data_IF_448049071798
#
_entry.id   IF_448049071798
#
_cell.length_a   1.000
_cell.length_b   1.000
_cell.length_c   1.000
_cell.angle_alpha   90.00
_cell.angle_beta   90.00
_cell.angle_gamma   90.00
#
_symmetry.space_group_name_H-M   'P 1'
#
loop_
_entity.id
_entity.type
_entity.pdbx_description
1 polymer ?
#
# COMPACT_ATOMS: atom_id res chain seq x y z
N UNK A 1 -27.84 30.79 -57.36
CA UNK A 1 -28.42 29.92 -55.79
C UNK A 1 -27.53 29.21 -55.22
N UNK A 2 -26.53 29.40 -54.19
CA UNK A 2 -25.71 28.68 -53.00
C UNK A 2 -25.78 27.73 -52.62
N UNK A 3 -25.08 26.59 -52.82
CA UNK A 3 -25.30 25.37 -52.22
C UNK A 3 -23.86 24.78 -51.72
N UNK A 4 -23.12 24.95 -50.47
CA UNK A 4 -21.57 25.00 -50.13
C UNK A 4 -21.95 23.56 -49.12
N UNK A 5 -21.33 22.40 -49.50
CA UNK A 5 -21.69 20.91 -48.69
C UNK A 5 -20.89 21.30 -47.51
N UNK A 6 -21.57 20.81 -46.14
CA UNK A 6 -21.15 20.94 -44.64
C UNK A 6 -20.49 19.49 -44.58
N UNK A 7 -19.56 19.56 -44.36
CA UNK A 7 -18.68 18.20 -44.32
C UNK A 7 -18.50 18.61 -42.16
N UNK A 8 -18.94 17.31 -42.28
CA UNK A 8 -19.20 17.39 -40.33
C UNK A 8 -18.14 16.24 -40.34
N UNK A 9 -16.97 16.92 -39.24
CA UNK A 9 -16.22 16.08 -38.39
C UNK A 9 -16.63 14.88 -37.91
N UNK A 10 -16.43 13.83 -38.15
CA UNK A 10 -16.77 12.56 -37.57
C UNK A 10 -15.51 12.13 -36.30
N UNK A 11 -14.57 12.82 -36.46
CA UNK A 11 -13.82 12.74 -34.80
C UNK A 11 -13.81 13.22 -33.54
N UNK A 12 -15.10 13.54 -33.96
CA UNK A 12 -16.15 13.26 -32.22
C UNK A 12 -16.25 12.49 -31.17
N UNK A 13 -16.44 11.46 -31.87
CA UNK A 13 -16.98 10.43 -31.48
C UNK A 13 -15.75 9.52 -30.20
N UNK A 14 -14.89 9.53 -31.08
CA UNK A 14 -13.63 8.20 -30.72
C UNK A 14 -12.84 8.84 -29.50
N UNK A 15 -13.20 10.41 -29.50
CA UNK A 15 -12.51 11.01 -28.38
C UNK A 15 -13.48 10.87 -27.55
N UNK A 16 -14.72 11.50 -27.24
CA UNK A 16 -15.17 11.31 -25.96
C UNK A 16 -15.78 9.87 -25.32
N UNK A 17 -15.71 8.86 -26.16
CA UNK A 17 -15.34 7.26 -25.58
C UNK A 17 -14.06 6.89 -25.41
N UNK A 18 -12.90 7.34 -25.80
CA UNK A 18 -11.83 7.23 -24.71
C UNK A 18 -11.79 7.69 -23.59
N UNK A 19 -12.64 9.00 -23.22
CA UNK A 19 -12.14 9.54 -21.97
C UNK A 19 -13.08 9.21 -21.20
N UNK A 20 -14.50 8.42 -21.57
CA UNK A 20 -15.44 7.94 -20.79
C UNK A 20 -14.73 6.91 -20.09
N UNK A 21 -14.07 5.97 -21.08
CA UNK A 21 -13.66 4.64 -20.60
C UNK A 21 -12.33 4.74 -19.51
N UNK A 22 -11.81 5.45 -19.57
CA UNK A 22 -10.47 5.78 -18.98
C UNK A 22 -10.41 5.25 -17.54
N UNK A 23 -11.22 5.48 -16.75
CA UNK A 23 -11.80 5.26 -15.27
C UNK A 23 -12.14 3.58 -14.99
N UNK A 24 -13.24 3.40 -16.30
CA UNK A 24 -13.45 1.79 -16.10
C UNK A 24 -12.25 0.98 -16.56
N UNK A 25 -11.59 1.43 -17.59
CA UNK A 25 -10.04 0.57 -17.68
C UNK A 25 -9.52 1.18 -16.73
N UNK A 26 -8.78 2.02 -15.93
CA UNK A 26 -7.92 1.36 -14.84
C UNK A 26 -8.44 0.65 -13.60
N UNK A 27 -9.95 0.76 -13.13
CA UNK A 27 -10.43 0.13 -12.13
C UNK A 27 -10.05 -1.40 -12.66
N UNK A 28 -10.71 -1.78 -13.98
CA UNK A 28 -10.09 -3.07 -14.59
C UNK A 28 -8.93 -3.50 -14.52
N UNK A 29 -7.49 -3.04 -14.91
CA UNK A 29 -6.66 -3.03 -14.55
C UNK A 29 -6.09 -4.07 -13.36
N UNK A 30 -7.19 -3.42 -11.91
CA UNK A 30 -6.96 -4.48 -10.53
C UNK A 30 -8.13 -5.20 -10.41
N UNK A 31 -8.90 -5.47 -11.73
CA UNK A 31 -9.78 -6.32 -11.40
C UNK A 31 -9.00 -8.12 -11.71
N UNK A 32 -9.99 -8.70 -10.73
CA UNK A 32 -9.22 -10.17 -11.02
C UNK A 32 -9.87 -10.73 -12.61
N UNK A 33 -8.50 -11.17 -13.17
CA UNK A 33 -8.59 -11.81 -14.61
C UNK A 33 -8.73 -10.49 -15.85
N UNK A 34 -8.29 -9.66 -15.45
CA UNK A 34 -7.87 -8.43 -16.55
C UNK A 34 -6.16 -9.41 -17.08
N UNK A 35 -5.97 -8.77 -18.54
CA UNK A 35 -4.52 -9.16 -18.90
C UNK A 35 -3.83 -8.48 -18.04
N UNK A 36 -2.78 -8.49 -17.31
CA UNK A 36 -1.93 -7.70 -16.98
C UNK A 36 -0.74 -7.18 -17.71
N UNK A 37 -0.70 -5.79 -17.85
CA UNK A 37 0.30 -4.82 -18.86
C UNK A 37 1.48 -5.05 -17.78
N UNK A 38 1.67 -5.39 -16.55
CA UNK A 38 2.62 -5.36 -15.62
C UNK A 38 4.10 -6.52 -16.35
N UNK A 39 4.40 -6.36 -16.77
CA UNK A 39 5.65 -7.29 -17.05
C UNK A 39 6.50 -7.98 -16.21
N UNK A 40 6.13 -7.96 -14.72
CA UNK A 40 5.75 -8.74 -13.65
C UNK A 40 5.08 -9.98 -13.58
N UNK A 41 5.74 -11.41 -13.26
CA UNK A 41 4.34 -12.32 -13.14
C UNK A 41 4.07 -12.73 -12.00
N UNK A 42 2.79 -12.91 -12.18
CA UNK A 42 1.51 -12.73 -10.86
C UNK A 42 2.19 -12.94 -9.83
N UNK A 43 2.75 -14.58 -9.84
CA UNK A 43 2.84 -15.83 -8.77
C UNK A 43 4.63 -14.54 -8.18
N UNK A 44 5.50 -14.21 -8.93
CA UNK A 44 6.31 -13.59 -8.44
C UNK A 44 6.33 -13.12 -7.67
N UNK A 45 5.53 -11.75 -8.22
CA UNK A 45 4.68 -10.79 -7.30
C UNK A 45 4.15 -11.04 -5.54
N UNK A 46 3.53 -11.87 -6.24
CA UNK A 46 3.04 -12.66 -4.71
C UNK A 46 3.88 -13.42 -3.84
N UNK A 47 4.68 -14.12 -4.50
CA UNK A 47 5.93 -14.36 -3.24
C UNK A 47 6.64 -13.24 -2.53
N UNK A 48 7.06 -11.82 -3.61
CA UNK A 48 7.91 -11.46 -2.89
C UNK A 48 6.72 -10.19 -2.16
N UNK A 49 5.63 -10.18 -2.06
CA UNK A 49 4.84 -10.03 -0.94
C UNK A 49 4.14 -10.47 0.27
N UNK A 50 4.36 -11.41 -0.10
CA UNK A 50 4.37 -12.40 1.28
C UNK A 50 5.97 -12.59 1.81
N UNK A 51 6.82 -12.49 1.29
CA UNK A 51 8.39 -12.16 2.02
C UNK A 51 8.29 -11.41 2.72
N UNK A 52 7.54 -9.87 1.72
CA UNK A 52 7.77 -8.34 2.31
C UNK A 52 7.05 -7.99 3.73
N UNK A 53 6.00 -9.23 3.67
CA UNK A 53 4.92 -8.73 4.80
C UNK A 53 5.56 -9.51 6.28
N UNK A 54 6.35 -10.70 5.79
CA UNK A 54 6.95 -11.86 6.79
C UNK A 54 7.96 -10.74 7.14
N UNK A 55 8.86 -10.12 6.47
CA UNK A 55 10.22 -9.16 7.15
C UNK A 55 9.27 -7.84 8.09
N UNK A 56 8.29 -7.60 7.48
CA UNK A 56 7.93 -6.14 7.90
C UNK A 56 7.34 -6.88 9.64
N UNK A 57 6.27 -7.57 9.32
CA UNK A 57 5.67 -7.99 10.69
C UNK A 57 7.07 -8.64 11.61
N UNK A 58 7.80 -9.01 11.16
CA UNK A 58 8.52 -9.01 12.53
C UNK A 58 9.79 -7.99 12.56
N UNK A 59 9.84 -6.78 11.88
CA UNK A 59 10.75 -5.99 11.88
C UNK A 59 9.91 -5.09 12.88
N UNK A 60 8.59 -5.01 13.11
CA UNK A 60 7.52 -4.42 13.95
C UNK A 60 7.33 -4.84 15.19
N UNK A 61 8.01 -5.77 15.27
CA UNK A 61 7.48 -6.56 16.69
C UNK A 61 8.80 -6.36 17.02
N UNK A 62 9.94 -6.76 16.70
CA UNK A 62 11.21 -6.22 17.35
C UNK A 62 11.28 -4.66 17.47
N UNK A 63 10.40 -3.91 17.07
CA UNK A 63 11.14 -2.30 17.37
C UNK A 63 9.73 -2.37 18.55
N UNK A 64 8.74 -2.63 18.74
CA UNK A 64 7.35 -2.25 19.50
C UNK A 64 7.73 -2.83 20.83
N UNK A 65 8.29 -4.39 20.85
CA UNK A 65 9.39 -5.25 22.12
C UNK A 65 10.26 -4.33 22.50
N UNK A 66 11.32 -3.06 21.95
CA UNK A 66 12.21 -2.19 22.52
C UNK A 66 11.75 -1.28 22.82
N UNK A 67 10.78 -0.61 22.17
CA UNK A 67 9.73 0.29 22.93
C UNK A 67 9.18 0.09 24.34
N UNK A 68 8.91 -1.05 24.54
CA UNK A 68 8.35 -1.80 25.45
C UNK A 68 9.14 -1.70 26.66
N UNK A 69 10.33 -2.72 26.23
CA UNK A 69 11.22 -2.12 27.40
C UNK A 69 12.24 -1.03 27.75
N UNK A 70 11.63 -0.10 26.55
CA UNK A 70 12.58 1.34 26.65
C UNK A 70 11.35 2.23 27.63
N UNK A 71 10.27 2.24 27.48
CA UNK A 71 9.39 3.08 27.82
C UNK A 71 8.16 2.77 28.75
N UNK A 72 8.02 3.02 29.87
CA UNK A 72 6.65 2.88 30.60
C UNK A 72 4.97 3.27 30.17
N UNK A 73 5.13 3.77 29.36
CA UNK A 73 4.07 4.53 28.27
C UNK A 73 3.52 3.76 27.44
N UNK A 74 4.06 2.67 27.24
CA UNK A 74 3.16 1.50 26.56
C UNK A 74 3.14 0.29 27.16
N UNK A 75 1.97 -0.14 27.15
CA UNK A 75 1.49 -1.48 28.22
C UNK A 75 2.44 -3.15 27.42
N UNK A 76 1.90 -3.57 28.04
CA UNK A 76 1.98 -4.92 27.37
C UNK A 76 0.82 -5.41 26.67
N UNK A 77 -0.29 -5.40 26.80
CA UNK A 77 -1.79 -5.28 26.31
C UNK A 77 -2.06 -4.32 25.18
N UNK A 78 -1.15 -3.42 25.26
CA UNK A 78 -1.21 -2.45 24.04
C UNK A 78 -0.12 -2.75 22.73
N UNK A 79 1.13 -3.19 23.74
CA UNK A 79 1.71 -3.47 22.34
C UNK A 79 1.55 -4.94 21.65
N UNK A 80 0.94 -5.81 22.38
CA UNK A 80 0.08 -7.18 21.38
C UNK A 80 -1.03 -6.65 20.82
N UNK A 81 -2.11 -5.66 21.15
CA UNK A 81 -2.88 -5.25 20.03
C UNK A 81 -2.11 -4.90 19.07
N UNK A 82 -1.08 -4.11 19.08
CA UNK A 82 -0.63 -3.44 17.70
C UNK A 82 -0.11 -4.80 16.74
N UNK A 83 1.00 -5.57 17.46
CA UNK A 83 1.28 -6.61 17.25
C UNK A 83 0.18 -7.49 16.16
N UNK A 84 -0.96 -7.78 17.12
CA UNK A 84 -1.96 -8.57 16.51
C UNK A 84 -3.00 -7.55 15.41
N UNK A 85 -2.74 -6.25 15.58
CA UNK A 85 -3.60 -5.48 14.24
C UNK A 85 -2.49 -5.04 13.27
N UNK A 86 -1.30 -5.16 13.55
CA UNK A 86 -0.47 -5.12 12.10
C UNK A 86 -0.02 -6.51 11.59
N UNK A 87 -0.08 -7.49 12.28
CA UNK A 87 -0.64 -8.79 11.28
C UNK A 87 -1.14 -9.29 10.70
N UNK A 88 -2.36 -8.82 11.35
CA UNK A 88 -3.36 -9.05 10.59
C UNK A 88 -3.96 -8.45 9.41
N UNK A 89 -3.70 -6.91 9.81
CA UNK A 89 -3.99 -6.01 8.42
C UNK A 89 -2.78 -6.51 7.46
N UNK A 90 -1.80 -6.60 7.31
CA UNK A 90 -0.80 -6.76 6.99
C UNK A 90 -1.39 -8.43 5.99
N UNK A 91 -1.22 -9.28 6.70
CA UNK A 91 -2.15 -10.81 6.08
C UNK A 91 -3.17 -10.98 5.32
N UNK A 92 -4.34 -10.01 5.67
CA UNK A 92 -5.66 -10.01 5.29
C UNK A 92 -5.20 -8.81 3.70
N UNK A 93 -4.09 -8.22 3.49
CA UNK A 93 -3.44 -7.68 2.53
C UNK A 93 -3.02 -8.40 1.38
N UNK A 94 -1.47 -9.39 2.41
CA UNK A 94 -1.14 -9.99 0.73
C UNK A 94 -1.77 -11.35 0.56
N UNK A 95 -2.66 -12.08 0.92
CA UNK A 95 -3.45 -13.20 1.06
C UNK A 95 -4.72 -12.71 -0.02
N UNK A 96 -4.97 -11.31 -0.45
CA UNK A 96 -5.63 -10.82 -1.29
C UNK A 96 -5.78 -11.87 -3.23
N UNK A 97 -6.63 -11.79 -3.69
CA UNK A 97 -6.39 -12.35 -4.73
C UNK A 97 -5.81 -11.68 -6.23
N UNK A 98 -5.47 -10.12 -5.94
CA UNK A 98 -4.76 -9.68 -6.84
C UNK A 98 -3.47 -8.75 -6.42
N UNK A 99 -2.50 -9.67 -6.76
CA UNK A 99 -0.90 -9.24 -6.19
C UNK A 99 -0.83 -7.75 -6.61
N UNK A 100 -1.16 -7.22 -7.55
CA UNK A 100 -1.21 -5.71 -7.79
C UNK A 100 -2.20 -4.87 -7.40
N UNK A 101 -3.17 -5.20 -6.71
CA UNK A 101 -3.80 -4.33 -5.71
C UNK A 101 -3.75 -4.17 -4.53
N UNK A 102 -2.93 -5.74 -4.43
CA UNK A 102 -2.46 -6.14 -2.63
C UNK A 102 -0.77 -5.18 -2.71
N UNK A 103 -0.24 -5.16 -3.21
CA UNK A 103 1.16 -3.97 -3.49
C UNK A 103 0.67 -2.33 -3.14
N UNK A 104 -0.23 -2.15 -3.73
CA UNK A 104 -0.90 -0.92 -3.46
C UNK A 104 -1.42 -0.44 -1.98
N UNK A 105 -2.06 -1.61 -1.67
CA UNK A 105 -2.71 -1.85 -0.44
C UNK A 105 -1.81 -1.58 0.66
N UNK A 106 -0.65 -3.00 0.35
CA UNK A 106 -0.01 -2.60 1.46
C UNK A 106 1.16 -1.79 1.19
N UNK A 107 1.67 -0.81 0.48
CA UNK A 107 2.73 0.04 0.67
C UNK A 107 1.62 1.66 1.28
N UNK A 108 0.33 1.50 0.80
CA UNK A 108 -0.22 2.28 1.77
C UNK A 108 -0.64 2.28 2.77
N UNK A 109 -1.18 0.89 3.72
CA UNK A 109 -0.72 0.27 4.48
C UNK A 109 1.02 0.88 5.73
N UNK A 110 1.97 0.12 4.94
CA UNK A 110 3.16 0.75 5.63
C UNK A 110 3.54 2.20 5.99
N UNK A 111 3.17 3.12 4.61
CA UNK A 111 3.15 4.28 4.66
C UNK A 111 2.54 5.17 5.80
N UNK A 112 0.99 4.45 6.06
CA UNK A 112 0.24 4.94 7.44
C UNK A 112 0.62 4.52 8.59
N UNK A 113 1.32 3.33 8.44
CA UNK A 113 2.03 3.19 10.16
C UNK A 113 3.16 4.16 10.17
N UNK A 114 4.22 4.33 9.17
CA UNK A 114 5.03 5.20 9.87
C UNK A 114 4.55 6.27 9.77
N UNK A 115 4.07 7.16 8.96
CA UNK A 115 3.18 8.69 9.50
C UNK A 115 2.42 8.50 10.93
N UNK A 116 1.58 7.48 11.46
CA UNK A 116 1.11 7.26 12.45
C UNK A 116 1.99 7.38 13.97
N UNK A 117 3.28 6.45 13.34
CA UNK A 117 4.03 6.78 14.39
C UNK A 117 5.16 7.85 14.71
N UNK A 118 5.44 8.33 13.35
CA UNK A 118 6.82 10.06 13.16
C UNK A 118 5.62 10.93 13.76
N UNK A 119 4.51 10.98 13.12
CA UNK A 119 3.48 12.22 13.78
C UNK A 119 2.84 12.47 14.91
N UNK A 120 2.48 11.24 15.51
CA UNK A 120 1.59 11.06 16.75
C UNK A 120 2.14 10.02 17.50
N UNK A 121 2.99 8.87 17.40
CA UNK A 121 3.21 8.51 18.66
C UNK A 121 4.34 8.25 19.15
N UNK A 122 5.39 8.68 18.13
CA UNK A 122 6.58 8.98 18.90
C UNK A 122 6.74 10.38 19.11
N UNK A 123 6.24 11.78 18.91
CA UNK A 123 6.36 12.62 19.33
C UNK A 123 4.92 12.88 20.97
N UNK A 124 4.03 12.59 20.73
CA UNK A 124 3.25 12.57 21.80
C UNK A 124 3.25 11.75 22.75
N UNK A 125 3.93 10.11 22.55
CA UNK A 125 3.56 9.25 23.53
C UNK A 125 5.12 8.31 24.18
N UNK A 126 5.90 8.38 23.23
CA UNK A 126 7.37 7.61 23.31
C UNK A 126 8.22 8.81 23.39
N UNK A 127 8.30 9.32 22.92
CA UNK A 127 9.44 10.15 23.13
C UNK A 127 10.93 9.97 22.52
N UNK A 128 11.64 9.78 22.83
CA UNK A 128 12.91 9.41 21.92
C UNK A 128 13.13 8.07 22.07
N UNK A 129 12.43 7.19 22.86
CA UNK A 129 12.25 5.94 22.80
C UNK A 129 11.51 4.79 22.00
N UNK A 130 10.92 6.20 21.15
CA UNK A 130 9.99 5.57 19.64
C UNK A 130 11.06 5.82 18.32
N UNK A 131 12.00 6.14 18.58
CA UNK A 131 12.86 6.86 17.27
C UNK A 131 13.26 5.06 16.85
N UNK A 132 13.89 4.15 17.53
CA UNK A 132 14.31 2.60 16.56
C UNK A 132 12.95 2.43 15.83
N UNK A 133 11.60 2.25 16.91
CA UNK A 133 10.33 2.03 15.69
C UNK A 133 10.25 3.07 14.23
N UNK A 134 10.02 4.35 14.64
CA UNK A 134 10.05 4.49 13.59
C UNK A 134 10.86 4.29 12.59
N UNK A 135 12.20 4.61 12.42
CA UNK A 135 13.56 4.19 11.49
C UNK A 135 13.09 2.61 11.05
N UNK A 136 12.43 1.67 11.37
CA UNK A 136 12.01 0.37 11.05
C UNK A 136 10.96 0.76 10.26
N UNK A 137 10.13 1.18 10.29
CA UNK A 137 9.14 2.13 9.69
C UNK A 137 9.70 2.31 8.45
N UNK A 138 10.38 3.38 8.39
CA UNK A 138 11.20 3.90 7.02
C UNK A 138 11.72 3.05 6.52
N UNK A 139 12.74 1.88 7.27
CA UNK A 139 12.87 1.00 6.35
C UNK A 139 11.95 0.09 5.71
N UNK A 140 11.31 -0.33 6.03
CA UNK A 140 9.93 -1.03 5.52
C UNK A 140 9.24 -0.17 4.28
N UNK A 141 9.26 1.48 4.75
CA UNK A 141 8.45 1.89 3.51
C UNK A 141 9.49 2.07 2.53
N UNK A 142 10.42 2.43 2.83
CA UNK A 142 11.85 2.33 1.22
C UNK A 142 11.73 1.06 1.17
N UNK A 143 11.60 -0.50 1.74
CA UNK A 143 11.28 -1.78 0.76
C UNK A 143 10.45 -1.75 0.12
N UNK A 144 9.38 -1.56 0.58
CA UNK A 144 7.96 -1.66 -0.37
C UNK A 144 7.95 -0.82 -1.70
N UNK A 145 8.57 0.40 -1.57
CA UNK A 145 8.79 1.33 -3.19
C UNK A 145 9.56 0.08 -3.69
N UNK A 146 10.54 -0.67 -3.60
CA UNK A 146 11.44 -1.47 -4.37
C UNK A 146 10.90 -2.67 -5.06
N UNK A 147 9.13 -3.28 -4.56
CA UNK A 147 8.45 -4.21 -4.92
C UNK A 147 8.57 -3.94 -6.53
#
# INVERSE_FOLDING_TARGET
MLSLPLVVPVAGCRFIRTTAELPGRAVGAVTPGAPSESGVEPSVLQQDLMRFADSFSSRMIVGIERVLRDTTRLTTAEALRWNIAIDTGTSSIVTGPNPVANLLDLTAFVTVIRMTLEEYWQPQMLGESGQPLVDSARAAETAVWTL
#
